data_IF_723582890867
#
_entry.id   IF_723582890867
#
_cell.length_a   1.000
_cell.length_b   1.000
_cell.length_c   1.000
_cell.angle_alpha   90.00
_cell.angle_beta   90.00
_cell.angle_gamma   90.00
#
_symmetry.space_group_name_H-M   'P 1'
#
loop_
_entity.id
_entity.type
_entity.pdbx_description
1 polymer ?
#
# COMPACT_ATOMS: atom_id res chain seq x y z
N UNK A 1 13.39 -1.97 9.13
CA UNK A 1 12.29 -2.02 9.07
C UNK A 1 11.40 -0.60 9.45
N UNK A 2 10.72 -0.08 8.72
CA UNK A 2 9.94 1.36 9.57
C UNK A 2 8.44 1.23 9.99
N UNK A 3 8.06 -0.52 9.90
CA UNK A 3 6.52 -1.14 10.75
C UNK A 3 7.07 -2.72 10.72
N UNK A 4 6.13 -2.78 11.68
CA UNK A 4 5.77 -4.02 12.32
C UNK A 4 5.47 -5.16 10.80
N UNK A 5 5.39 -6.40 10.66
CA UNK A 5 5.21 -7.04 9.68
C UNK A 5 3.55 -7.23 9.75
N UNK A 6 2.68 -7.13 11.28
CA UNK A 6 1.49 -7.19 11.38
C UNK A 6 0.83 -5.85 10.82
N UNK A 7 1.29 -4.66 11.15
CA UNK A 7 0.84 -3.12 10.57
C UNK A 7 0.90 -3.09 9.47
N UNK A 8 1.84 -3.74 8.90
CA UNK A 8 2.25 -3.33 7.17
C UNK A 8 0.93 -4.35 6.80
N UNK A 9 0.40 -5.33 6.96
CA UNK A 9 -0.54 -6.52 6.53
C UNK A 9 -1.94 -5.52 6.70
N UNK A 10 -2.02 -4.91 8.03
CA UNK A 10 -3.21 -4.18 7.83
C UNK A 10 -3.28 -3.17 7.10
N UNK A 11 -2.05 -2.58 6.95
CA UNK A 11 -2.08 -1.15 5.97
C UNK A 11 -2.54 -1.55 4.35
N UNK A 12 -2.16 -2.55 3.97
CA UNK A 12 -2.21 -3.32 3.05
C UNK A 12 -3.75 -3.89 2.21
N UNK A 13 -4.67 -4.81 3.68
CA UNK A 13 -5.84 -4.89 3.69
C UNK A 13 -6.64 -3.39 3.64
N UNK A 14 -6.33 -2.60 4.40
CA UNK A 14 -6.97 -1.03 4.32
C UNK A 14 -6.58 -0.58 3.23
N UNK A 15 -5.86 -1.01 2.14
CA UNK A 15 -5.90 -0.15 1.17
C UNK A 15 -6.80 -0.38 0.07
N UNK A 16 -6.49 -2.21 0.30
CA UNK A 16 -7.79 -2.92 -0.82
C UNK A 16 -8.85 -2.40 -0.76
N UNK A 17 -9.04 -2.56 0.80
CA UNK A 17 -10.69 -2.07 0.94
C UNK A 17 -11.08 -0.68 0.53
N UNK A 18 -9.89 0.28 0.45
CA UNK A 18 -10.29 1.80 -0.24
C UNK A 18 -10.27 1.49 -2.07
N UNK A 19 -9.57 0.80 -2.28
CA UNK A 19 -9.46 0.50 -3.31
C UNK A 19 -10.43 -0.15 -4.16
N UNK A 20 -10.85 -0.79 -3.54
CA UNK A 20 -12.22 -1.17 -4.05
C UNK A 20 -13.44 -0.55 -3.99
N UNK A 21 -13.80 0.18 -2.73
CA UNK A 21 -14.98 0.82 -2.37
C UNK A 21 -14.92 2.04 -2.97
N UNK A 22 -13.15 2.53 -3.43
CA UNK A 22 -13.53 3.95 -4.32
C UNK A 22 -13.71 3.58 -5.56
N UNK A 23 -13.49 2.06 -6.45
CA UNK A 23 -13.80 1.77 -7.76
C UNK A 23 -15.59 1.89 -7.75
N UNK A 24 -16.03 1.41 -6.60
CA UNK A 24 -17.54 1.24 -6.53
C UNK A 24 -18.37 3.05 -6.17
N UNK A 25 -17.66 3.74 -6.00
CA UNK A 25 -17.87 5.04 -4.86
C UNK A 25 -17.89 6.32 -6.69
N UNK A 26 -17.13 5.49 -7.49
CA UNK A 26 -16.40 6.42 -8.88
C UNK A 26 -17.26 6.08 -9.83
N UNK A 27 -18.36 4.53 -9.90
CA UNK A 27 -19.20 4.16 -10.41
C UNK A 27 -20.70 4.72 -10.56
N UNK A 28 -20.72 5.34 -8.97
CA UNK A 28 -22.11 6.30 -8.59
C UNK A 28 -22.28 7.59 -9.40
N UNK A 29 -20.96 8.19 -10.10
CA UNK A 29 -20.26 9.20 -10.73
C UNK A 29 -20.60 8.93 -12.15
N UNK A 30 -20.92 7.68 -12.45
CA UNK A 30 -20.49 7.43 -13.96
C UNK A 30 -19.26 7.13 -14.38
N UNK A 31 -18.44 7.28 -13.75
CA UNK A 31 -16.56 6.77 -13.50
C UNK A 31 -16.44 5.19 -13.48
N UNK A 32 -16.10 4.24 -14.69
CA UNK A 32 -15.94 3.10 -14.35
C UNK A 32 -14.76 3.13 -15.05
N UNK A 33 -13.72 2.28 -13.92
CA UNK A 33 -12.39 2.08 -13.69
C UNK A 33 -12.50 0.52 -14.42
N UNK A 34 -11.89 -0.13 -15.04
CA UNK A 34 -11.53 -1.59 -15.33
C UNK A 34 -10.98 -2.44 -14.13
N UNK A 35 -11.54 -3.54 -13.60
CA UNK A 35 -10.57 -4.42 -13.10
C UNK A 35 -9.16 -4.79 -13.25
N UNK A 36 -8.81 -4.48 -14.23
CA UNK A 36 -7.07 -4.73 -14.29
C UNK A 36 -6.77 -3.20 -14.18
N UNK A 37 -6.98 -2.15 -14.35
CA UNK A 37 -6.26 -0.83 -14.01
C UNK A 37 -6.37 -0.68 -12.12
N UNK A 38 -7.60 -1.17 -12.07
CA UNK A 38 -7.63 -0.73 -10.66
C UNK A 38 -6.82 -1.76 -9.64
N UNK A 39 -6.50 -2.94 -10.73
CA UNK A 39 -5.62 -4.39 -9.87
C UNK A 39 -3.95 -3.49 -9.72
N UNK A 40 -3.76 -2.49 -10.91
CA UNK A 40 -2.63 -2.38 -11.29
C UNK A 40 -2.01 -0.94 -10.18
N UNK A 41 -3.40 -0.52 -10.17
CA UNK A 41 -2.82 1.13 -8.85
C UNK A 41 -3.10 -0.02 -7.55
N UNK A 42 -3.43 -0.98 -7.40
CA UNK A 42 -3.50 -1.90 -5.70
C UNK A 42 -1.58 -2.11 -5.77
N UNK A 43 -1.48 -2.87 -7.19
CA UNK A 43 -0.05 -3.32 -7.17
C UNK A 43 1.40 -2.36 -6.70
N UNK A 44 0.93 -1.27 -7.38
CA UNK A 44 1.95 0.00 -7.25
C UNK A 44 1.76 0.08 -5.65
N UNK A 45 0.34 0.62 -5.47
CA UNK A 45 0.28 1.06 -3.52
C UNK A 45 1.40 -0.28 -3.33
N UNK A 46 0.89 -1.32 -3.09
CA UNK A 46 1.78 -2.49 -2.52
C UNK A 46 2.86 -2.29 -2.44
N UNK A 47 3.22 -2.44 -3.45
CA UNK A 47 4.87 -2.50 -3.65
C UNK A 47 5.47 -1.41 -3.46
N UNK A 48 5.19 -0.09 -3.12
CA UNK A 48 5.36 1.32 -2.23
C UNK A 48 5.21 0.84 -1.22
N UNK A 49 3.87 0.11 -0.48
CA UNK A 49 4.37 0.29 1.20
C UNK A 49 5.08 -0.81 1.77
N UNK A 50 5.77 -1.69 0.77
CA UNK A 50 6.66 -2.88 1.07
C UNK A 50 8.00 -1.71 0.99
N UNK A 51 8.43 -1.14 0.00
CA UNK A 51 9.74 -0.88 -0.20
C UNK A 51 9.92 0.17 0.77
N UNK A 52 8.62 0.87 0.94
CA UNK A 52 8.81 2.22 2.20
C UNK A 52 9.31 1.16 3.39
N UNK A 53 8.20 -0.17 3.82
CA UNK A 53 8.74 -0.42 4.92
C UNK A 53 9.85 -1.25 5.42
N UNK A 54 10.70 -1.95 4.16
CA UNK A 54 11.77 -2.83 4.22
C UNK A 54 13.38 -1.73 4.03
N UNK A 55 13.26 -0.25 3.50
CA UNK A 55 14.07 0.34 3.34
C UNK A 55 14.64 1.16 4.83
N UNK A 56 15.98 1.02 4.66
CA UNK A 56 17.12 1.33 5.67
C UNK A 56 16.54 2.70 6.28
N UNK A 57 16.46 2.99 7.63
CA UNK A 57 16.40 3.69 8.82
C UNK A 57 17.79 4.52 8.08
N UNK A 58 18.51 5.41 7.50
CA UNK A 58 19.63 6.18 7.18
C UNK A 58 19.65 6.63 8.80
N UNK A 59 20.73 6.40 9.31
CA UNK A 59 21.01 6.86 11.04
C UNK A 59 21.38 6.11 12.00
N UNK A 60 21.06 4.92 11.70
CA UNK A 60 21.02 3.84 12.64
C UNK A 60 22.48 3.95 13.71
N UNK A 61 23.00 4.42 14.50
CA UNK A 61 24.06 4.52 15.01
C UNK A 61 24.63 2.65 14.90
N UNK A 62 25.88 2.63 14.06
CA UNK A 62 27.01 1.18 13.90
C UNK A 62 26.91 1.38 15.31
N UNK A 63 26.89 0.25 16.21
CA UNK A 63 27.29 -0.26 17.90
C UNK A 63 28.50 -0.77 17.20
N UNK A 64 29.25 -0.23 17.26
CA UNK A 64 31.12 -0.10 17.64
C UNK A 64 31.46 -0.82 19.18
N UNK A 65 30.98 -2.18 19.36
CA UNK A 65 31.17 -2.38 20.60
C UNK A 65 31.47 -4.18 20.21
#
# INVERSE_FOLDING_TARGET
MHTSPAKLLILIALSLVILVEGRTVLAFFGINIPPLETALIGLVVIATLVIWAIRPLRGSPTKSE
#
